data_IF_404953072745
#
_entry.id   IF_404953072745
#
_cell.length_a   1.000
_cell.length_b   1.000
_cell.length_c   1.000
_cell.angle_alpha   90.00
_cell.angle_beta   90.00
_cell.angle_gamma   90.00
#
_symmetry.space_group_name_H-M   'P 1'
#
loop_
_entity.id
_entity.type
_entity.pdbx_description
1 polymer ?
#
# COMPACT_ATOMS: atom_id res chain seq x y z
N UNK A 1 6.71 59.98 -27.41
CA UNK A 1 5.90 58.70 -27.00
C UNK A 1 6.88 57.67 -26.75
N UNK A 2 6.72 57.37 -25.56
CA UNK A 2 8.05 56.70 -24.56
C UNK A 2 6.99 55.76 -23.71
N UNK A 3 7.28 54.27 -24.74
CA UNK A 3 6.26 53.04 -24.11
C UNK A 3 7.45 52.52 -22.69
N UNK A 4 6.66 52.29 -22.14
CA UNK A 4 6.90 51.92 -20.68
C UNK A 4 7.18 50.22 -21.10
N UNK A 5 7.93 49.60 -20.78
CA UNK A 5 7.78 47.76 -20.81
C UNK A 5 7.04 47.65 -19.49
N UNK A 6 5.95 46.19 -19.98
CA UNK A 6 5.09 46.03 -19.32
C UNK A 6 5.80 45.11 -18.44
N UNK A 7 5.72 45.38 -16.89
CA UNK A 7 6.22 44.10 -15.92
C UNK A 7 5.45 43.00 -16.20
N UNK A 8 6.29 41.71 -15.72
CA UNK A 8 5.29 40.44 -15.59
C UNK A 8 5.09 40.29 -14.58
N UNK A 9 3.75 39.98 -14.42
CA UNK A 9 2.69 40.00 -13.17
C UNK A 9 3.37 38.74 -12.28
N UNK A 10 2.84 38.66 -10.78
CA UNK A 10 3.53 38.31 -10.93
C UNK A 10 3.61 36.63 -11.06
N UNK A 11 4.13 35.95 -10.98
CA UNK A 11 4.34 33.96 -11.40
C UNK A 11 3.31 33.62 -10.07
N UNK A 12 2.24 33.15 -11.07
CA UNK A 12 1.35 32.42 -9.80
C UNK A 12 2.48 30.77 -9.49
N UNK A 13 2.83 31.36 -8.15
CA UNK A 13 3.15 30.29 -7.56
C UNK A 13 2.14 28.70 -7.22
N UNK A 14 1.69 27.93 -7.95
CA UNK A 14 1.10 27.18 -7.69
C UNK A 14 1.28 26.43 -6.80
N UNK A 15 0.34 26.43 -5.65
CA UNK A 15 0.42 25.68 -4.02
C UNK A 15 1.47 24.55 -4.62
N UNK A 16 1.90 23.79 -3.96
CA UNK A 16 2.56 22.38 -4.25
C UNK A 16 1.54 21.73 -4.35
N UNK A 17 0.78 20.69 -5.45
CA UNK A 17 -0.27 19.72 -5.30
C UNK A 17 -0.23 19.16 -3.38
N UNK A 18 -1.09 18.78 -3.11
CA UNK A 18 -1.49 18.24 -1.92
C UNK A 18 -0.71 16.67 -2.19
N UNK A 19 -0.03 16.37 -1.13
CA UNK A 19 0.73 14.76 -1.60
C UNK A 19 -0.40 13.42 -1.80
N UNK A 20 -1.73 13.94 -1.21
CA UNK A 20 -2.62 12.85 -2.51
C UNK A 20 -2.68 13.52 -3.13
N UNK A 21 -2.93 14.14 -3.74
CA UNK A 21 -3.03 13.76 -5.18
C UNK A 21 -1.68 13.90 -6.05
N UNK A 22 -0.87 14.11 -5.83
CA UNK A 22 1.00 13.88 -6.57
C UNK A 22 0.74 12.14 -6.38
N UNK A 23 0.12 11.17 -5.03
CA UNK A 23 -0.38 9.85 -4.81
C UNK A 23 -0.71 9.50 -5.90
N UNK A 24 -1.54 9.68 -6.20
CA UNK A 24 -3.07 9.61 -6.88
C UNK A 24 -2.84 9.86 -8.56
N UNK A 25 -1.66 10.93 -8.79
CA UNK A 25 -1.77 10.83 -10.08
C UNK A 25 -0.44 10.22 -10.49
N UNK A 26 0.69 9.98 -9.55
CA UNK A 26 1.83 9.38 -9.95
C UNK A 26 1.94 7.41 -9.98
N UNK A 27 0.90 7.26 -8.96
CA UNK A 27 0.19 5.52 -8.84
C UNK A 27 -0.66 5.22 -10.30
N UNK A 28 -1.49 6.11 -10.93
CA UNK A 28 -2.56 6.19 -11.87
C UNK A 28 -2.04 4.54 -12.69
N UNK A 29 -1.07 5.22 -13.69
CA UNK A 29 -0.63 3.95 -14.85
C UNK A 29 -0.63 2.71 -14.06
N UNK A 30 0.48 2.70 -12.80
CA UNK A 30 0.79 1.27 -12.04
C UNK A 30 -0.51 0.79 -11.48
N UNK A 31 -1.56 1.74 -10.99
CA UNK A 31 -2.69 1.36 -10.45
C UNK A 31 -3.73 0.30 -11.67
N UNK A 32 -3.73 1.04 -12.97
CA UNK A 32 -4.92 0.86 -14.33
C UNK A 32 -3.43 -0.34 -14.54
N UNK A 33 -3.01 -1.10 -14.45
CA UNK A 33 -1.60 -1.71 -14.86
C UNK A 33 -2.44 -3.23 -13.98
N UNK A 34 -2.02 -2.72 -12.62
CA UNK A 34 -2.49 -3.98 -11.47
C UNK A 34 -4.18 -4.32 -11.87
N UNK A 35 -4.95 -3.64 -12.16
CA UNK A 35 -6.35 -3.72 -12.07
C UNK A 35 -6.34 -5.04 -13.09
N UNK A 36 -5.64 -4.96 -14.28
CA UNK A 36 -6.07 -5.09 -16.33
C UNK A 36 -4.96 -6.69 -15.81
N UNK A 37 -4.71 -7.32 -14.89
CA UNK A 37 -4.05 -8.27 -14.30
C UNK A 37 -4.83 -9.50 -14.40
N UNK A 38 -4.15 -10.88 -15.19
CA UNK A 38 -5.41 -11.87 -15.37
C UNK A 38 -5.87 -12.20 -13.88
N UNK A 39 -5.28 -12.37 -12.69
CA UNK A 39 -5.20 -12.46 -11.78
C UNK A 39 -6.65 -11.61 -11.17
N UNK A 40 -6.69 -10.38 -11.24
CA UNK A 40 -7.90 -9.42 -10.65
C UNK A 40 -8.59 -9.58 -12.06
N UNK A 41 -9.04 -9.85 -13.38
CA UNK A 41 -9.41 -9.68 -13.91
C UNK A 41 -10.76 -11.09 -14.00
N UNK A 42 -9.88 -11.91 -13.22
CA UNK A 42 -10.43 -13.40 -12.99
C UNK A 42 -11.14 -13.37 -11.60
N UNK A 43 -10.73 -12.81 -10.81
CA UNK A 43 -11.60 -12.07 -9.36
C UNK A 43 -12.30 -11.36 -9.54
N UNK A 44 -12.57 -10.32 -10.42
CA UNK A 44 -13.82 -9.73 -10.58
C UNK A 44 -14.46 -10.48 -11.25
N UNK A 45 -14.39 -11.50 -11.72
CA UNK A 45 -15.49 -12.25 -12.69
C UNK A 45 -16.12 -13.32 -12.01
N UNK A 46 -15.54 -13.45 -10.55
CA UNK A 46 -16.30 -14.65 -9.73
C UNK A 46 -15.83 -15.69 -9.89
N UNK A 47 -14.69 -15.90 -10.92
CA UNK A 47 -13.58 -16.91 -11.31
C UNK A 47 -12.79 -17.40 -10.84
N UNK A 48 -12.21 -16.96 -9.51
CA UNK A 48 -10.86 -17.12 -8.36
C UNK A 48 -11.21 -18.41 -8.20
N UNK A 49 -9.97 -19.21 -8.10
CA UNK A 49 -9.88 -20.61 -7.90
C UNK A 49 -9.71 -20.58 -6.12
N UNK A 50 -10.01 -21.05 -5.62
CA UNK A 50 -9.93 -21.30 -4.03
C UNK A 50 -8.22 -21.04 -3.70
N UNK A 51 -7.71 -21.93 -4.49
CA UNK A 51 -6.10 -22.35 -3.91
C UNK A 51 -5.61 -20.67 -4.25
N UNK A 52 -5.47 -20.15 -5.64
CA UNK A 52 -4.86 -19.11 -5.89
C UNK A 52 -5.76 -17.76 -4.93
N UNK A 53 -6.93 -17.79 -4.13
CA UNK A 53 -7.23 -17.24 -3.00
C UNK A 53 -6.65 -17.34 -2.07
N UNK A 54 -6.14 -18.62 -1.63
CA UNK A 54 -5.04 -18.78 -0.36
C UNK A 54 -4.16 -18.84 -0.39
N UNK A 55 -3.51 -18.85 -1.65
CA UNK A 55 -2.06 -18.17 -1.55
C UNK A 55 -2.02 -16.81 -1.81
N UNK A 56 -2.73 -16.06 -2.62
CA UNK A 56 -3.00 -14.19 -2.15
C UNK A 56 -3.04 -13.97 -0.69
N UNK A 57 -4.35 -14.60 -0.35
CA UNK A 57 -4.42 -14.38 1.04
C UNK A 57 -3.26 -14.64 2.47
N UNK A 58 -2.47 -15.78 2.01
CA UNK A 58 -1.25 -15.69 2.55
C UNK A 58 0.31 -14.96 2.33
N UNK A 59 0.25 -14.31 0.92
CA UNK A 59 0.98 -13.11 0.75
C UNK A 59 0.33 -12.13 1.23
N UNK A 60 -0.61 -11.26 1.36
CA UNK A 60 -1.18 -10.68 2.42
C UNK A 60 -0.89 -10.36 3.18
N UNK A 61 -1.01 -11.86 4.39
CA UNK A 61 -0.47 -12.02 5.66
C UNK A 61 1.02 -11.75 5.83
N UNK A 62 1.71 -12.03 5.08
CA UNK A 62 2.97 -11.57 4.85
C UNK A 62 4.27 -9.69 5.23
N UNK A 63 2.49 -9.03 3.85
CA UNK A 63 2.97 -7.93 3.46
C UNK A 63 2.17 -6.88 4.26
N UNK A 64 0.92 -7.61 4.63
CA UNK A 64 0.31 -7.06 6.22
C UNK A 64 1.53 -6.91 7.35
N UNK A 65 1.65 -7.94 7.33
CA UNK A 65 2.70 -8.13 9.04
C UNK A 65 4.04 -7.26 8.87
N UNK A 66 5.03 -7.26 7.77
CA UNK A 66 5.92 -6.52 7.69
C UNK A 66 5.09 -5.18 7.63
N UNK A 67 4.42 -4.58 7.10
CA UNK A 67 4.30 -2.99 6.96
C UNK A 67 3.55 -2.78 8.77
N UNK A 68 2.89 -3.35 8.97
CA UNK A 68 2.70 -3.01 10.54
C UNK A 68 3.58 -3.23 11.46
N UNK A 69 4.41 -3.99 11.65
CA UNK A 69 5.83 -4.13 12.40
C UNK A 69 6.66 -2.90 11.96
N UNK A 70 6.82 -2.48 10.75
CA UNK A 70 7.82 -1.14 10.89
C UNK A 70 6.53 0.02 11.01
N UNK A 71 5.64 0.14 10.52
CA UNK A 71 4.39 1.49 11.14
C UNK A 71 4.93 1.76 12.75
N UNK A 72 4.63 0.46 13.88
CA UNK A 72 4.32 0.25 14.48
C UNK A 72 6.27 0.71 15.51
N UNK A 73 6.91 0.54 14.87
CA UNK A 73 8.21 1.14 14.90
C UNK A 73 8.55 2.22 14.70
N UNK A 74 8.07 2.86 14.05
CA UNK A 74 7.57 4.85 13.13
C UNK A 74 6.49 5.23 13.63
N UNK A 75 5.90 4.88 14.53
CA UNK A 75 4.22 5.50 15.19
C UNK A 75 4.83 6.53 15.88
N UNK A 76 6.16 7.18 16.28
CA UNK A 76 6.17 7.88 17.05
C UNK A 76 7.41 9.46 16.52
N UNK A 77 7.39 8.94 14.97
CA UNK A 77 8.36 9.51 14.01
C UNK A 77 7.59 10.41 13.31
N UNK A 78 7.65 11.85 13.32
CA UNK A 78 6.57 13.20 13.23
C UNK A 78 6.24 12.79 11.53
N UNK A 79 6.98 12.28 10.98
CA UNK A 79 7.60 12.01 8.99
C UNK A 79 5.95 10.60 8.85
N UNK A 80 5.82 10.14 10.08
CA UNK A 80 4.91 9.40 9.78
C UNK A 80 3.74 9.30 10.45
N UNK A 81 3.81 9.50 11.89
CA UNK A 81 2.70 9.79 13.34
C UNK A 81 1.36 10.39 12.71
N UNK A 82 1.05 11.36 11.98
CA UNK A 82 -0.19 11.61 11.65
C UNK A 82 -1.01 10.23 10.34
N UNK A 83 0.21 9.56 10.45
CA UNK A 83 -1.13 8.08 9.63
C UNK A 83 -1.13 6.74 10.24
N UNK A 84 -0.45 6.96 11.59
CA UNK A 84 -0.88 5.64 12.65
C UNK A 84 -2.35 5.61 12.85
N UNK A 85 -2.80 4.61 12.26
CA UNK A 85 -4.65 4.34 12.92
C UNK A 85 -4.68 2.78 12.65
N UNK A 86 -3.98 1.99 13.79
CA UNK A 86 -4.18 1.00 14.07
C UNK A 86 -5.32 0.07 14.36
N UNK A 87 -6.31 1.23 14.81
CA UNK A 87 -7.36 0.76 15.08
C UNK A 87 -8.73 0.69 14.25
N UNK A 88 -8.29 1.15 13.04
CA UNK A 88 -9.39 1.44 11.94
C UNK A 88 -8.32 0.84 10.98
N UNK A 89 -7.37 0.64 10.66
CA UNK A 89 -6.72 -0.04 9.31
C UNK A 89 -5.94 -1.12 9.41
N UNK A 90 -5.37 -1.72 10.67
CA UNK A 90 -4.63 -2.83 10.72
C UNK A 90 -5.47 -4.36 10.15
N UNK A 91 -4.77 -4.99 9.35
CA UNK A 91 -5.50 -6.58 8.69
C UNK A 91 -4.81 -7.27 9.25
N UNK A 92 -3.59 -7.66 9.56
CA UNK A 92 -2.46 -8.83 10.21
C UNK A 92 -3.77 -9.43 10.43
N UNK A 93 -4.20 -9.12 11.99
CA UNK A 93 -4.95 -10.28 12.92
C UNK A 93 -6.27 -10.83 12.32
N UNK A 94 -6.86 -9.85 10.83
CA UNK A 94 -7.87 -10.06 10.49
C UNK A 94 -7.69 -11.53 9.02
N UNK A 95 -6.34 -11.18 8.83
CA UNK A 95 -5.68 -11.92 7.78
C UNK A 95 -5.46 -13.65 8.58
N UNK A 96 -4.78 -13.29 9.43
CA UNK A 96 -4.71 -14.77 10.40
C UNK A 96 -5.90 -15.72 10.29
N UNK A 97 -6.93 -14.57 11.04
CA UNK A 97 -7.91 -15.44 11.00
C UNK A 97 -8.69 -15.82 9.63
N UNK A 98 -8.72 -15.37 8.54
CA UNK A 98 -8.96 -15.58 7.32
C UNK A 98 -7.85 -17.07 6.82
N UNK A 99 -6.63 -16.90 6.95
CA UNK A 99 -5.61 -18.04 6.59
C UNK A 99 -6.16 -19.37 7.82
N UNK A 100 -6.62 -18.50 9.11
CA UNK A 100 -6.68 -20.04 9.86
C UNK A 100 -8.18 -21.04 9.17
N UNK A 101 -9.32 -19.80 8.83
CA UNK A 101 -10.67 -20.38 7.63
C UNK A 101 -10.15 -21.23 6.70
N UNK A 102 -9.30 -20.93 5.86
CA UNK A 102 -8.81 -21.83 4.32
C UNK A 102 -7.55 -22.34 4.75
N UNK A 103 -6.86 -22.55 5.74
CA UNK A 103 -5.95 -23.83 6.00
C UNK A 103 -6.15 -24.33 7.01
N UNK A 104 -6.94 -24.12 8.43
CA UNK A 104 -7.08 -24.83 9.12
C UNK A 104 -6.43 -24.27 10.54
N UNK A 105 -6.56 -24.80 11.94
CA UNK A 105 -6.24 -24.12 12.74
C UNK A 105 -4.25 -24.09 12.53
N UNK A 106 -3.55 -25.19 12.33
CA UNK A 106 -2.49 -25.28 11.72
C UNK A 106 -2.07 -24.59 10.75
N UNK A 107 -2.76 -23.13 10.64
CA UNK A 107 -2.09 -22.24 9.06
C UNK A 107 -0.83 -21.89 8.82
N UNK A 108 -0.47 -21.77 9.88
CA UNK A 108 1.46 -21.25 10.31
C UNK A 108 2.09 -22.10 9.64
N UNK A 109 1.71 -23.32 9.96
CA UNK A 109 2.93 -24.34 9.03
C UNK A 109 3.11 -24.53 7.71
N UNK A 110 1.51 -24.08 7.26
CA UNK A 110 1.26 -24.33 5.72
C UNK A 110 1.46 -22.89 4.76
N UNK A 111 0.97 -22.31 5.33
CA UNK A 111 1.83 -20.98 4.53
C UNK A 111 3.02 -20.95 4.50
N UNK A 112 3.26 -20.29 2.89
CA UNK A 112 4.75 -20.03 2.49
C UNK A 112 4.87 -18.74 2.07
N UNK A 113 5.91 -18.18 2.12
CA UNK A 113 6.20 -17.06 1.72
C UNK A 113 6.72 -16.96 0.47
N UNK A 114 6.25 -16.49 -0.90
CA UNK A 114 6.65 -16.62 -2.36
C UNK A 114 7.88 -15.44 -2.27
N UNK A 115 8.41 -15.89 -3.84
CA UNK A 115 9.67 -15.23 -3.27
C UNK A 115 9.56 -13.90 -3.91
N UNK A 116 8.13 -13.45 -4.71
CA UNK A 116 8.14 -12.40 -5.00
C UNK A 116 7.18 -11.24 -3.56
N UNK A 117 6.68 -11.94 -2.63
CA UNK A 117 6.19 -11.82 -1.29
C UNK A 117 7.57 -11.32 -0.10
N UNK A 118 8.50 -12.02 -0.65
CA UNK A 118 9.26 -12.25 0.81
C UNK A 118 10.60 -10.36 -0.30
N UNK A 119 10.28 -10.78 -1.61
CA UNK A 119 10.81 -9.51 -2.03
C UNK A 119 10.12 -8.19 -1.29
N UNK A 120 9.06 -8.08 -1.25
CA UNK A 120 8.28 -6.75 -0.79
C UNK A 120 8.37 -6.67 0.98
N UNK A 121 8.07 -7.58 0.99
CA UNK A 121 8.60 -7.67 2.73
C UNK A 121 10.03 -7.35 2.95
N UNK A 122 11.01 -7.88 2.65
CA UNK A 122 12.48 -7.01 2.43
C UNK A 122 12.15 -5.42 2.10
N UNK A 123 11.61 -5.20 1.33
CA UNK A 123 11.62 -3.48 0.50
C UNK A 123 11.24 -2.85 1.94
N UNK A 124 9.81 -3.36 2.85
CA UNK A 124 8.93 -2.68 3.56
C UNK A 124 9.82 -2.62 4.66
N UNK A 125 10.57 -3.75 5.22
CA UNK A 125 11.68 -3.32 6.08
C UNK A 125 13.09 -2.40 5.87
N UNK A 126 13.50 -1.96 4.96
CA UNK A 126 14.28 -1.20 4.39
C UNK A 126 13.63 -0.55 4.37
N UNK A 127 12.51 0.12 4.19
CA UNK A 127 11.59 1.24 4.37
C UNK A 127 11.79 1.78 5.21
N UNK A 128 11.02 0.87 6.26
CA UNK A 128 10.77 1.37 7.80
C UNK A 128 11.83 1.49 8.45
N UNK A 129 12.92 0.74 7.88
CA UNK A 129 14.08 1.26 9.31
C UNK A 129 15.16 2.08 8.54
N UNK A 130 15.08 1.90 7.49
CA UNK A 130 16.22 3.24 6.23
C UNK A 130 15.55 4.53 5.88
N UNK A 131 14.66 4.65 5.37
CA UNK A 131 13.73 6.17 4.99
C UNK A 131 12.27 5.73 5.21
N UNK A 132 11.99 6.50 6.80
CA UNK A 132 10.91 6.46 7.15
C UNK A 132 9.98 7.07 6.58
N UNK A 133 10.22 8.01 5.79
CA UNK A 133 9.51 8.91 5.35
C UNK A 133 8.73 8.40 4.15
N UNK A 134 9.17 7.55 3.70
CA UNK A 134 8.66 6.51 2.31
C UNK A 134 7.44 5.73 2.78
N UNK A 135 7.28 5.34 4.25
CA UNK A 135 6.50 4.44 4.47
C UNK A 135 5.06 4.40 4.59
N UNK A 136 4.55 6.23 4.44
CA UNK A 136 3.75 6.44 3.88
C UNK A 136 3.01 6.19 2.63
N UNK A 137 4.03 6.02 1.88
CA UNK A 137 3.86 5.55 0.26
C UNK A 137 3.49 3.91 -0.01
N UNK A 138 4.17 3.06 1.36
CA UNK A 138 3.46 1.85 1.14
C UNK A 138 2.14 1.99 2.00
N UNK A 139 1.81 2.50 2.90
CA UNK A 139 0.81 2.60 3.72
C UNK A 139 -0.70 3.12 2.64
N UNK A 140 -0.45 4.00 1.99
CA UNK A 140 -1.23 4.76 0.71
C UNK A 140 -1.77 3.47 -0.22
N UNK A 141 -0.75 2.83 -0.89
CA UNK A 141 -1.12 2.15 -1.94
C UNK A 141 -1.99 0.49 -1.29
N UNK A 142 -1.79 0.61 0.05
CA UNK A 142 -2.37 -0.87 0.64
C UNK A 142 -3.76 -0.76 0.95
N UNK A 143 -3.76 0.40 2.12
CA UNK A 143 -4.74 0.95 2.84
C UNK A 143 -6.07 1.61 1.96
N UNK A 144 -5.59 2.62 1.14
CA UNK A 144 -6.36 3.09 0.27
C UNK A 144 -6.89 1.81 -1.01
N UNK A 145 -6.36 1.04 -1.26
CA UNK A 145 -6.83 0.32 -2.08
C UNK A 145 -7.90 -0.52 -1.65
N UNK A 146 -7.47 -1.13 -0.05
CA UNK A 146 -8.77 -1.96 0.77
C UNK A 146 -10.09 -1.14 0.71
N UNK A 147 -9.71 0.27 0.59
CA UNK A 147 -10.81 1.08 1.19
C UNK A 147 -12.22 1.37 -0.05
N UNK A 148 -11.11 1.17 -1.21
CA UNK A 148 -11.88 1.48 -2.42
C UNK A 148 -12.25 0.44 -3.05
N UNK A 149 -11.17 -0.56 -3.52
CA UNK A 149 -11.51 -1.29 -4.98
C UNK A 149 -11.31 -3.16 -4.10
N UNK A 150 -11.12 -2.93 -2.69
CA UNK A 150 -11.04 -4.47 -1.96
C UNK A 150 -12.50 -4.86 -1.55
#
# INVERSE_FOLDING_TARGET
CSALPLSPGPLSLHSPADLSELLKEGTKEAHDRAENTQFVKDFLKGHIKRELFKLGTAALFFTYSALEEEMEQNKEKPCFAPLYFPLELHRKEALARDLEYLYGESWEEKIQCSEATQRYVDRIHHVGQQEPELLAAHAYTRYMGDLSGG
#
